data_IF_570956680538
#
_entry.id   IF_570956680538
#
_cell.length_a   1.000
_cell.length_b   1.000
_cell.length_c   1.000
_cell.angle_alpha   90.00
_cell.angle_beta   90.00
_cell.angle_gamma   90.00
#
_symmetry.space_group_name_H-M   'P 1'
#
loop_
_entity.id
_entity.type
_entity.pdbx_description
1 polymer ?
#
# COMPACT_ATOMS: atom_id res chain seq x y z
N UNK A 1 -2.58 -16.39 21.72
CA UNK A 1 -3.79 -15.55 22.30
C UNK A 1 -2.66 -14.21 22.11
N UNK A 2 -1.74 -13.79 22.62
CA UNK A 2 -0.83 -12.84 22.31
C UNK A 2 -0.79 -12.04 20.66
N UNK A 3 -0.65 -12.77 20.20
CA UNK A 3 -0.39 -12.76 18.59
C UNK A 3 -1.15 -11.92 17.96
N UNK A 4 -2.21 -13.26 18.18
CA UNK A 4 -3.79 -12.45 17.63
C UNK A 4 -4.03 -11.13 18.08
N UNK A 5 -3.87 -11.07 19.60
CA UNK A 5 -4.19 -9.30 19.79
C UNK A 5 -3.83 -8.45 19.24
N UNK A 6 -2.11 -8.73 19.37
CA UNK A 6 -1.16 -7.60 18.85
C UNK A 6 -1.57 -7.50 17.12
N UNK A 7 -1.99 -8.26 16.36
CA UNK A 7 -2.35 -7.98 15.03
C UNK A 7 -3.59 -7.26 15.25
N UNK A 8 -5.08 -7.34 15.92
CA UNK A 8 -5.52 -6.46 16.38
C UNK A 8 -5.71 -5.11 16.16
N UNK A 9 -4.24 -4.91 17.59
CA UNK A 9 -3.72 -3.40 17.53
C UNK A 9 -3.18 -2.78 16.76
N UNK A 10 -2.97 -3.93 15.75
CA UNK A 10 -1.47 -2.96 14.43
C UNK A 10 -2.87 -2.68 13.52
N UNK A 11 -3.58 -3.08 13.34
CA UNK A 11 -4.79 -3.38 12.08
C UNK A 11 -5.34 -1.84 12.47
N UNK A 12 -5.86 -1.86 13.55
CA UNK A 12 -6.65 -0.39 14.41
C UNK A 12 -5.57 0.59 14.50
N UNK A 13 -3.90 0.96 14.62
CA UNK A 13 -2.83 1.45 14.48
C UNK A 13 -3.24 1.91 12.90
N UNK A 14 -2.80 0.56 12.04
CA UNK A 14 -2.72 0.55 10.25
C UNK A 14 -4.15 1.80 9.72
N UNK A 15 -5.02 1.80 10.32
CA UNK A 15 -6.32 1.99 9.69
C UNK A 15 -6.36 3.65 10.77
N UNK A 16 -6.07 3.94 11.83
CA UNK A 16 -6.03 5.25 12.05
C UNK A 16 -4.88 5.86 10.84
N UNK A 17 -3.31 5.60 10.79
CA UNK A 17 -2.86 5.93 9.71
C UNK A 17 -3.15 6.07 8.65
N UNK A 18 -4.03 5.51 8.28
CA UNK A 18 -4.63 5.16 6.92
C UNK A 18 -5.50 6.58 6.75
N UNK A 19 -6.15 6.82 7.76
CA UNK A 19 -7.08 7.82 8.10
C UNK A 19 -6.61 9.17 8.02
N UNK A 20 -5.39 9.59 8.53
CA UNK A 20 -4.25 10.27 8.85
C UNK A 20 -4.08 10.93 7.47
N UNK A 21 -3.22 9.59 6.88
CA UNK A 21 -2.44 9.90 5.35
C UNK A 21 -3.69 10.28 4.38
N UNK A 22 -5.12 9.77 4.60
CA UNK A 22 -5.70 10.35 3.46
C UNK A 22 -6.18 11.53 3.69
N UNK A 23 -6.46 11.86 5.11
CA UNK A 23 -6.89 13.57 5.46
C UNK A 23 -5.53 13.98 4.54
N UNK A 24 -4.22 14.10 4.76
CA UNK A 24 -3.28 15.11 4.24
C UNK A 24 -3.19 14.80 2.46
N UNK A 25 -2.95 13.24 2.09
CA UNK A 25 -3.09 13.89 0.63
C UNK A 25 -4.58 14.59 0.37
N UNK A 26 -5.43 14.30 1.05
CA UNK A 26 -6.93 15.05 0.75
C UNK A 26 -6.29 16.25 0.56
N UNK A 27 -5.86 16.94 1.58
CA UNK A 27 -5.94 18.28 1.61
C UNK A 27 -4.77 19.20 0.07
N UNK A 28 -3.44 17.84 0.26
CA UNK A 28 -2.93 18.30 -0.77
C UNK A 28 -3.65 18.15 -2.66
N UNK A 29 -4.81 17.17 -2.35
CA UNK A 29 -5.69 17.29 -3.72
C UNK A 29 -6.40 18.37 -4.15
N UNK A 30 -7.37 19.16 -2.98
CA UNK A 30 -7.51 20.54 -2.89
C UNK A 30 -6.91 21.22 -2.92
N UNK A 31 -4.88 21.65 -2.86
CA UNK A 31 -4.45 22.53 -3.45
C UNK A 31 -3.60 21.78 -4.77
N UNK A 32 -4.29 20.70 -5.46
CA UNK A 32 -4.08 20.57 -7.11
C UNK A 32 -2.81 21.24 -7.43
N UNK A 33 -3.73 22.44 -7.71
CA UNK A 33 -3.29 23.46 -8.62
C UNK A 33 -2.34 24.60 -8.41
N UNK A 34 -2.32 24.28 -6.78
CA UNK A 34 -0.91 24.97 -6.56
C UNK A 34 0.66 24.16 -6.47
N UNK A 35 0.24 23.10 -7.13
CA UNK A 35 1.76 22.06 -7.31
C UNK A 35 2.66 21.98 -8.33
N UNK A 36 1.80 23.57 -9.27
CA UNK A 36 2.91 23.86 -10.71
C UNK A 36 2.58 22.90 -11.72
N UNK A 37 1.20 21.88 -11.86
CA UNK A 37 1.44 20.72 -12.92
C UNK A 37 0.27 21.34 -13.82
N UNK A 38 0.53 21.13 -15.41
CA UNK A 38 0.34 21.44 -16.71
C UNK A 38 -1.24 21.02 -16.34
N UNK A 39 -1.82 22.73 -16.59
CA UNK A 39 -3.62 22.75 -16.54
C UNK A 39 -4.15 21.85 -17.25
N UNK A 40 -3.70 20.95 -18.63
CA UNK A 40 -3.87 19.92 -19.27
C UNK A 40 -4.41 18.75 -18.78
N UNK A 41 -3.06 18.13 -17.74
CA UNK A 41 -3.35 16.88 -17.27
C UNK A 41 -4.06 16.90 -15.97
N UNK A 42 -4.84 17.96 -15.40
CA UNK A 42 -5.46 17.82 -13.84
C UNK A 42 -6.99 17.26 -14.25
N UNK A 43 -7.46 16.95 -15.25
CA UNK A 43 -8.61 16.20 -15.41
C UNK A 43 -8.69 14.42 -15.60
N UNK A 44 -7.24 14.51 -16.37
CA UNK A 44 -6.83 12.79 -15.50
C UNK A 44 -6.65 12.64 -14.47
N UNK A 45 -5.63 13.53 -13.79
CA UNK A 45 -5.09 13.25 -12.76
C UNK A 45 -6.17 13.46 -11.51
N UNK A 46 -7.09 13.96 -11.59
CA UNK A 46 -7.98 13.96 -10.32
C UNK A 46 -8.74 12.71 -10.03
N UNK A 47 -9.17 12.26 -10.92
CA UNK A 47 -10.07 11.10 -10.75
C UNK A 47 -8.88 9.61 -10.34
N UNK A 48 -7.90 9.16 -11.12
CA UNK A 48 -6.50 8.87 -11.18
C UNK A 48 -6.09 8.99 -9.32
N UNK A 49 -6.09 10.45 -8.79
CA UNK A 49 -5.71 10.44 -7.43
C UNK A 49 -6.70 9.83 -6.26
N UNK A 50 -7.87 10.34 -6.68
CA UNK A 50 -8.87 9.76 -5.67
C UNK A 50 -9.11 8.14 -5.71
N UNK A 51 -9.10 7.35 -6.74
CA UNK A 51 -8.73 6.00 -6.81
C UNK A 51 -7.63 5.23 -5.44
N UNK A 52 -6.63 6.57 -6.15
CA UNK A 52 -5.42 6.25 -5.31
C UNK A 52 -5.33 6.28 -3.55
N UNK A 53 -6.14 7.14 -3.22
CA UNK A 53 -6.36 7.38 -1.78
C UNK A 53 -7.49 6.41 -1.39
N UNK A 54 -8.09 5.85 -2.06
CA UNK A 54 -9.03 5.13 -1.36
C UNK A 54 -8.31 3.92 -1.24
N UNK A 55 -7.39 3.34 -2.67
CA UNK A 55 -6.06 2.47 -1.78
C UNK A 55 -5.47 2.25 -0.94
N UNK A 56 -5.27 3.23 -0.13
CA UNK A 56 -4.56 3.43 0.64
C UNK A 56 -5.12 2.96 2.29
N UNK A 57 -5.97 2.77 2.10
CA UNK A 57 -6.78 1.89 3.42
C UNK A 57 -5.94 0.48 3.22
N UNK A 58 -6.38 0.11 1.89
CA UNK A 58 -6.14 -1.49 1.40
C UNK A 58 -5.00 -1.69 1.64
N UNK A 59 -3.72 -0.85 1.29
CA UNK A 59 -2.23 -1.31 1.00
C UNK A 59 -2.18 -1.10 2.63
N UNK A 60 -2.23 -0.66 3.69
CA UNK A 60 -1.89 -0.23 4.66
C UNK A 60 -2.93 -1.79 5.18
N UNK A 61 -4.08 -2.60 5.25
CA UNK A 61 -4.19 -3.25 5.71
C UNK A 61 -4.09 -4.39 5.40
N UNK A 62 -3.51 -4.60 4.08
CA UNK A 62 -2.84 -5.85 3.51
C UNK A 62 -1.51 -5.62 4.44
N UNK A 63 -0.89 -4.45 4.17
CA UNK A 63 0.43 -4.73 5.33
C UNK A 63 0.43 -5.25 6.58
N UNK A 64 -0.57 -4.76 7.29
CA UNK A 64 -0.53 -5.88 8.31
C UNK A 64 -1.03 -7.00 8.61
N UNK A 65 -1.76 -7.05 7.90
CA UNK A 65 -1.81 -9.00 7.51
C UNK A 65 -0.27 -9.62 6.97
N UNK A 66 0.20 -8.84 6.39
CA UNK A 66 1.41 -9.11 5.70
C UNK A 66 2.56 -9.18 6.44
N UNK A 67 2.43 -8.08 7.50
CA UNK A 67 3.75 -7.87 8.61
C UNK A 67 3.32 -9.19 9.56
N UNK A 68 2.02 -9.73 10.45
CA UNK A 68 1.69 -10.54 10.67
C UNK A 68 2.05 -11.73 10.47
N UNK A 69 2.05 -12.55 8.92
CA UNK A 69 2.26 -13.35 8.40
C UNK A 69 4.00 -13.44 8.66
N UNK A 70 4.43 -12.83 8.42
CA UNK A 70 6.60 -12.56 8.06
C UNK A 70 6.34 -13.18 10.05
N UNK A 71 5.86 -12.66 10.75
CA UNK A 71 6.22 -12.37 12.06
C UNK A 71 5.95 -13.67 13.06
N UNK A 72 5.39 -14.53 12.23
CA UNK A 72 4.81 -16.20 12.14
C UNK A 72 5.58 -16.63 11.50
N UNK A 73 6.73 -16.41 10.56
CA UNK A 73 7.54 -17.07 9.81
C UNK A 73 6.52 -17.89 8.67
N UNK A 74 5.46 -17.53 8.21
CA UNK A 74 4.15 -17.48 7.47
C UNK A 74 4.29 -16.82 6.44
N UNK A 75 5.71 -16.63 5.41
CA UNK A 75 6.22 -15.68 4.67
C UNK A 75 4.71 -16.31 3.06
N UNK A 76 5.02 -17.68 3.10
CA UNK A 76 4.51 -18.88 1.73
C UNK A 76 3.10 -17.53 1.75
N UNK A 77 2.26 -17.89 2.07
CA UNK A 77 0.46 -16.76 2.28
C UNK A 77 0.93 -15.83 1.44
N UNK A 78 1.64 -14.78 2.22
CA UNK A 78 1.81 -13.28 1.51
C UNK A 78 2.69 -13.68 0.52
N UNK A 79 3.05 -14.15 -0.23
CA UNK A 79 4.32 -14.49 -1.17
C UNK A 79 3.13 -14.55 -2.47
N UNK A 80 2.16 -15.82 -1.94
CA UNK A 80 1.26 -16.19 -3.34
C UNK A 80 0.36 -14.88 -3.34
N UNK A 81 -0.30 -14.67 -2.33
CA UNK A 81 -1.05 -13.62 -2.62
C UNK A 81 -0.45 -11.67 -3.03
N UNK A 82 0.64 -11.56 -3.10
CA UNK A 82 1.43 -10.56 -3.43
C UNK A 82 1.68 -11.47 -5.06
N UNK A 83 2.05 -12.05 -5.56
CA UNK A 83 2.35 -13.08 -7.01
C UNK A 83 1.04 -12.74 -7.79
N UNK A 84 -0.54 -13.13 -6.89
CA UNK A 84 -1.81 -13.52 -7.74
C UNK A 84 -1.92 -11.97 -7.57
N UNK A 85 -2.29 -10.85 -6.82
CA UNK A 85 -2.14 -9.57 -7.08
C UNK A 85 -1.28 -8.90 -8.18
N UNK A 86 -0.37 -9.35 -8.05
CA UNK A 86 0.46 -8.32 -9.27
C UNK A 86 0.16 -9.16 -10.49
N UNK A 87 -0.14 -10.17 -10.76
CA UNK A 87 -0.40 -10.91 -12.14
C UNK A 87 -2.44 -10.35 -12.30
N UNK A 88 -2.88 -10.31 -11.39
CA UNK A 88 -4.49 -9.49 -11.60
C UNK A 88 -4.41 -8.26 -11.67
N UNK A 89 -2.91 -7.67 -11.19
CA UNK A 89 -3.42 -5.62 -11.60
C UNK A 89 -2.46 -6.12 -13.14
N UNK A 90 -1.54 -6.87 -13.72
CA UNK A 90 -1.53 -6.66 -15.00
C UNK A 90 -2.22 -7.08 -15.74
N UNK A 91 -3.31 -8.17 -15.61
CA UNK A 91 -4.34 -8.25 -16.22
C UNK A 91 -5.53 -7.08 -16.51
N UNK A 92 -5.52 -6.70 -15.15
CA UNK A 92 -6.32 -5.59 -15.14
C UNK A 92 -6.04 -4.68 -15.91
N UNK A 93 -4.96 -4.06 -15.82
CA UNK A 93 -4.29 -3.12 -16.80
C UNK A 93 -4.46 -3.29 -18.19
N UNK A 94 -4.27 -4.47 -18.34
CA UNK A 94 -4.26 -4.66 -20.18
C UNK A 94 -5.63 -4.28 -20.56
N UNK A 95 -6.83 -4.90 -19.41
CA UNK A 95 -8.31 -4.73 -19.79
C UNK A 95 -8.90 -3.77 -20.01
N UNK A 96 -8.20 -2.97 -18.82
CA UNK A 96 -9.10 -1.36 -18.49
C UNK A 96 -8.21 -0.22 -18.99
N UNK A 97 -7.19 0.00 -19.40
CA UNK A 97 -6.12 0.87 -19.87
C UNK A 97 -6.17 0.88 -21.47
N UNK A 98 -6.69 -0.59 -22.23
CA UNK A 98 -6.59 -0.67 -23.49
C UNK A 98 -8.25 -0.93 -24.33
N UNK A 99 -9.12 -0.77 -23.08
CA UNK A 99 -10.39 -0.88 -23.29
C UNK A 99 -10.84 -2.62 -24.44
N UNK A 100 -10.14 -3.59 -23.75
CA UNK A 100 -10.38 -4.85 -24.27
C UNK A 100 -11.26 -5.40 -23.79
N UNK A 101 -12.29 -6.68 -24.18
CA UNK A 101 -12.93 -7.93 -23.57
C UNK A 101 -14.47 -6.71 -23.21
N UNK A 102 -15.10 -6.06 -23.76
CA UNK A 102 -16.20 -4.96 -24.17
C UNK A 102 -15.55 -3.81 -23.02
N UNK A 103 -14.94 -3.79 -22.52
CA UNK A 103 -14.86 -2.48 -21.27
C UNK A 103 -14.42 -1.35 -22.16
N UNK A 104 -14.70 -0.05 -21.28
CA UNK A 104 -14.25 1.22 -21.87
C UNK A 104 -12.70 1.58 -21.57
N UNK A 105 -12.45 1.76 -22.72
CA UNK A 105 -10.69 2.09 -22.91
C UNK A 105 -11.04 3.82 -21.43
N UNK A 106 -10.04 3.29 -20.39
CA UNK A 106 -10.38 4.41 -19.20
C UNK A 106 -8.77 4.96 -19.18
N UNK A 107 -7.80 4.43 -19.91
CA UNK A 107 -6.56 5.14 -19.65
C UNK A 107 -5.85 4.70 -18.38
N UNK A 108 -5.46 5.92 -17.85
CA UNK A 108 -4.82 6.24 -16.57
C UNK A 108 -5.84 5.85 -15.16
N UNK A 109 -7.12 6.05 -15.40
CA UNK A 109 -8.19 5.82 -14.56
C UNK A 109 -8.41 4.41 -14.44
N UNK A 110 -8.32 3.82 -15.54
CA UNK A 110 -7.86 2.00 -15.91
C UNK A 110 -7.65 1.34 -14.81
N UNK A 111 -5.66 2.00 -14.85
CA UNK A 111 -4.39 1.61 -14.38
C UNK A 111 -4.42 1.82 -12.65
N UNK A 112 -5.44 2.75 -12.30
CA UNK A 112 -6.11 3.45 -10.97
C UNK A 112 -7.18 2.34 -10.26
N UNK A 113 -7.88 2.06 -11.10
CA UNK A 113 -8.94 0.91 -10.82
C UNK A 113 -8.84 -0.23 -10.70
N UNK A 114 -7.71 -1.08 -11.83
CA UNK A 114 -7.03 -2.30 -11.66
C UNK A 114 -6.29 -1.80 -10.55
N UNK A 115 -5.59 -0.91 -10.15
CA UNK A 115 -4.58 -1.56 -8.71
C UNK A 115 -5.73 -1.33 -7.74
N UNK A 116 -6.90 -0.68 -7.59
CA UNK A 116 -7.65 -0.96 -6.21
C UNK A 116 -8.48 -2.17 -6.29
N UNK A 117 -8.78 -2.63 -7.19
CA UNK A 117 -8.91 -3.77 -7.56
C UNK A 117 -8.12 -5.17 -6.30
N UNK A 118 -7.05 -4.85 -7.51
CA UNK A 118 -6.12 -6.19 -6.68
C UNK A 118 -5.95 -5.60 -5.06
N UNK A 119 -5.84 -4.73 -4.46
CA UNK A 119 -5.63 -4.07 -3.33
C UNK A 119 -7.03 -5.25 -2.37
N UNK A 120 -8.14 -4.51 -2.55
CA UNK A 120 -9.08 -5.26 -2.23
C UNK A 120 -8.69 -6.54 -2.46
N UNK A 121 -8.30 -7.11 -3.67
CA UNK A 121 -8.62 -8.64 -3.61
C UNK A 121 -8.08 -9.68 -2.61
N UNK A 122 -6.51 -9.12 -2.65
CA UNK A 122 -5.38 -8.84 -1.38
C UNK A 122 -5.87 -9.03 -0.32
N UNK A 123 -6.25 -8.26 0.02
CA UNK A 123 -7.21 -7.79 1.48
C UNK A 123 -7.88 -9.05 1.86
N UNK A 124 -8.98 -9.20 1.16
CA UNK A 124 -10.07 -9.88 0.98
C UNK A 124 -9.55 -11.21 1.04
N UNK A 125 -8.77 -12.10 0.18
CA UNK A 125 -8.04 -13.35 -0.13
C UNK A 125 -7.16 -13.04 1.45
N UNK A 126 -6.69 -12.59 1.83
CA UNK A 126 -5.45 -12.96 3.35
C UNK A 126 -7.16 -12.57 4.78
N UNK A 127 -7.89 -11.80 4.74
CA UNK A 127 -8.74 -11.97 5.23
C UNK A 127 -9.44 -13.52 5.77
N UNK A 128 -9.94 -14.25 4.13
CA UNK A 128 -10.31 -15.03 4.11
C UNK A 128 -9.84 -16.81 4.96
N UNK A 129 -8.32 -16.35 4.30
CA UNK A 129 -7.45 -16.86 4.89
C UNK A 129 -7.09 -17.39 6.20
N UNK A 130 -7.43 -16.11 6.83
CA UNK A 130 -6.95 -15.90 8.18
C UNK A 130 -8.07 -16.39 9.08
N UNK A 131 -9.69 -15.85 8.48
CA UNK A 131 -10.79 -16.57 9.46
C UNK A 131 -10.94 -18.02 9.09
N UNK A 132 -10.57 -18.57 8.01
CA UNK A 132 -11.66 -20.16 7.46
C UNK A 132 -10.17 -20.86 7.14
N UNK A 133 -8.80 -20.55 7.45
CA UNK A 133 -8.12 -21.76 8.04
C UNK A 133 -7.61 -22.35 8.98
N UNK A 134 -7.42 -23.67 9.40
CA UNK A 134 -7.45 -24.08 10.83
C UNK A 134 -5.80 -23.91 11.28
N UNK A 135 -5.09 -23.79 10.54
CA UNK A 135 -3.46 -22.57 10.72
C UNK A 135 -3.83 -21.71 11.37
N UNK A 136 -4.27 -20.81 11.20
CA UNK A 136 -4.30 -19.69 12.15
C UNK A 136 -5.66 -19.63 13.18
N UNK A 137 -6.24 -20.97 13.49
CA UNK A 137 -7.16 -20.53 14.45
C UNK A 137 -6.60 -20.22 15.98
N UNK A 138 -5.95 -20.24 16.56
CA UNK A 138 -5.11 -19.91 18.28
C UNK A 138 -4.95 -18.44 18.02
N UNK A 139 -4.70 -18.00 16.73
CA UNK A 139 -4.59 -16.82 16.20
C UNK A 139 -5.74 -15.71 16.27
N UNK A 140 -6.55 -16.31 15.48
CA UNK A 140 -8.25 -15.93 15.35
C UNK A 140 -8.79 -16.03 16.89
N UNK A 141 -8.57 -16.70 17.45
CA UNK A 141 -9.11 -16.37 19.06
C UNK A 141 -8.32 -15.26 19.75
N UNK A 142 -7.54 -15.48 20.10
CA UNK A 142 -6.35 -14.02 20.42
C UNK A 142 -7.71 -12.74 20.03
N UNK A 143 -7.39 -12.81 18.80
CA UNK A 143 -7.86 -11.51 17.74
C UNK A 143 -9.16 -10.96 17.73
N UNK A 144 -10.36 -11.91 17.95
CA UNK A 144 -11.94 -12.59 17.92
C UNK A 144 -12.07 -11.54 19.66
N UNK A 145 -11.32 -12.28 21.23
CA UNK A 145 -11.80 -12.22 22.31
C UNK A 145 -10.78 -10.83 23.01
N UNK A 146 -10.19 -10.77 22.08
CA UNK A 146 -9.40 -9.50 22.84
C UNK A 146 -9.65 -8.35 22.57
N UNK A 147 -9.51 -7.58 23.30
CA UNK A 147 -9.84 -5.86 22.74
C UNK A 147 -8.86 -5.08 22.38
N UNK A 148 -8.68 -3.70 22.23
CA UNK A 148 -7.62 -3.18 21.83
C UNK A 148 -7.14 -2.30 22.96
N UNK A 149 -6.05 -2.76 22.87
CA UNK A 149 -5.64 -2.47 24.44
C UNK A 149 -4.72 -1.59 24.53
N UNK A 150 -4.12 -0.22 25.40
CA UNK A 150 -3.50 1.29 24.94
C UNK A 150 -2.22 0.98 24.77
N UNK A 151 -1.86 -0.24 25.84
CA UNK A 151 -0.36 -0.82 26.41
C UNK A 151 0.18 -1.41 24.95
N UNK A 152 -0.31 -2.09 24.44
CA UNK A 152 -0.07 -2.58 23.28
C UNK A 152 0.36 -1.90 21.95
N UNK A 153 -0.94 -0.76 21.75
CA UNK A 153 -0.83 0.17 20.96
C UNK A 153 0.20 0.68 20.94
N UNK A 154 0.73 1.67 22.29
CA UNK A 154 1.61 2.42 22.56
C UNK A 154 3.19 1.72 22.30
N UNK A 155 3.32 -0.02 22.86
CA UNK A 155 4.16 -0.86 22.65
C UNK A 155 4.50 -0.84 21.03
N UNK A 156 3.65 -0.91 19.85
CA UNK A 156 3.88 -1.06 18.89
C UNK A 156 4.36 0.54 18.03
N UNK A 157 3.75 1.41 18.66
CA UNK A 157 4.30 2.98 17.75
C UNK A 157 5.73 2.99 18.33
N UNK A 158 6.11 2.58 19.76
CA UNK A 158 7.48 2.91 19.76
C UNK A 158 8.58 2.10 19.32
N UNK A 159 8.17 0.85 18.68
CA UNK A 159 9.01 -0.13 18.08
C UNK A 159 8.91 0.81 16.70
N UNK A 160 7.42 0.77 15.85
CA UNK A 160 7.58 1.09 14.66
C UNK A 160 8.28 2.32 14.41
N UNK A 161 8.15 3.67 15.55
CA UNK A 161 8.86 4.94 15.31
C UNK A 161 10.26 4.95 14.37
N UNK A 162 11.05 4.16 15.20
CA UNK A 162 12.26 3.93 14.79
C UNK A 162 12.77 3.24 13.59
N UNK A 163 12.37 2.15 13.39
CA UNK A 163 12.04 1.72 12.07
C UNK A 163 11.34 2.56 10.66
N UNK A 164 10.64 2.82 10.99
CA UNK A 164 9.79 3.89 10.24
C UNK A 164 10.64 5.27 9.69
N UNK A 165 11.65 5.92 11.02
CA UNK A 165 12.18 6.67 10.23
C UNK A 165 13.43 5.93 9.47
N UNK A 166 14.11 4.97 9.76
CA UNK A 166 15.12 4.22 9.43
C UNK A 166 14.97 4.15 7.79
N UNK A 167 13.64 3.45 7.65
CA UNK A 167 13.23 3.39 6.14
C UNK A 167 13.18 4.83 5.54
N UNK A 168 12.69 5.92 6.40
CA UNK A 168 12.34 7.06 5.51
C UNK A 168 13.65 7.54 5.51
N UNK A 169 14.50 7.77 5.76
CA UNK A 169 15.84 7.95 5.75
C UNK A 169 16.79 7.23 4.48
N UNK A 170 16.45 6.44 4.52
CA UNK A 170 16.87 5.32 3.07
C UNK A 170 16.39 5.69 1.66
N UNK A 171 14.68 6.17 2.27
CA UNK A 171 14.57 6.53 1.01
C UNK A 171 14.50 7.80 0.40
N UNK A 172 14.66 9.15 1.45
CA UNK A 172 14.99 9.87 1.37
C UNK A 172 16.55 10.09 0.81
N UNK A 173 17.29 9.27 0.76
CA UNK A 173 18.56 9.46 0.33
C UNK A 173 19.33 8.84 -1.04
N UNK A 174 17.81 7.84 -1.45
CA UNK A 174 17.84 7.09 -2.83
C UNK A 174 17.13 8.64 -3.65
N UNK A 175 16.02 9.33 -2.91
CA UNK A 175 15.62 10.14 -3.30
C UNK A 175 16.68 11.44 -3.72
N UNK A 176 16.99 12.24 -2.75
CA UNK A 176 17.96 13.11 -2.75
C UNK A 176 19.02 12.83 -3.94
N UNK A 177 19.67 11.86 -4.20
CA UNK A 177 20.62 11.05 -4.80
C UNK A 177 20.30 11.17 -6.37
N UNK A 178 18.68 10.60 -6.39
CA UNK A 178 18.58 10.92 -8.11
C UNK A 178 17.84 11.99 -7.91
N UNK A 179 17.84 13.36 -7.32
CA UNK A 179 17.88 14.66 -7.64
C UNK A 179 18.84 14.82 -8.02
N UNK A 180 20.15 14.90 -6.75
CA UNK A 180 21.56 15.50 -7.56
C UNK A 180 21.88 15.14 -8.64
N UNK A 181 22.00 13.85 -9.20
CA UNK A 181 22.29 13.15 -10.59
C UNK A 181 20.99 13.62 -11.52
N UNK A 182 20.51 13.86 -11.60
CA UNK A 182 19.39 14.73 -12.39
C UNK A 182 19.87 16.21 -12.81
N UNK A 183 20.58 16.88 -11.80
CA UNK A 183 21.02 18.43 -12.21
C UNK A 183 22.01 18.03 -12.87
N UNK A 184 22.79 16.72 -13.10
CA UNK A 184 24.37 17.01 -13.82
C UNK A 184 23.86 16.45 -15.17
N UNK A 185 22.13 15.96 -15.64
CA UNK A 185 22.07 15.75 -17.30
C UNK A 185 20.95 14.75 -17.06
N UNK A 186 20.42 14.67 -18.24
CA UNK A 186 19.20 13.35 -18.09
C UNK A 186 19.95 11.94 -18.68
N UNK A 187 20.84 11.92 -19.10
CA UNK A 187 21.42 10.86 -19.44
C UNK A 187 22.34 10.18 -18.21
N UNK A 188 22.42 10.51 -17.44
CA UNK A 188 23.20 11.11 -15.89
C UNK A 188 21.87 10.23 -15.00
N UNK A 189 20.52 10.53 -14.99
CA UNK A 189 19.78 10.39 -14.46
C UNK A 189 19.04 9.06 -14.67
N UNK A 190 18.92 8.86 -16.35
CA UNK A 190 18.36 7.53 -16.80
C UNK A 190 19.35 6.03 -15.94
N UNK A 191 20.56 6.43 -16.22
CA UNK A 191 21.17 5.25 -15.61
C UNK A 191 21.96 5.10 -14.51
N UNK A 192 21.58 6.32 -13.90
CA UNK A 192 21.19 6.31 -12.42
C UNK A 192 19.70 5.27 -12.13
N UNK A 193 18.88 5.72 -12.24
CA UNK A 193 17.44 4.32 -12.50
C UNK A 193 17.48 3.08 -12.61
N UNK A 194 18.27 2.90 -14.14
CA UNK A 194 18.88 1.51 -14.50
C UNK A 194 19.46 1.24 -12.98
N UNK A 195 20.49 1.72 -12.69
CA UNK A 195 21.46 1.12 -11.61
C UNK A 195 20.49 0.63 -10.59
N UNK A 196 19.39 1.62 -9.89
CA UNK A 196 18.61 1.11 -8.78
C UNK A 196 17.54 0.40 -9.12
N UNK A 197 17.65 -0.85 -10.54
CA UNK A 197 16.23 -0.82 -10.77
C UNK A 197 17.11 -2.58 -10.95
N UNK A 198 18.41 -2.99 -10.80
CA UNK A 198 19.29 -3.75 -10.17
C UNK A 198 19.45 -4.32 -9.16
#
# INVERSE_FOLDING_TARGET
>A
PVVGRMLKNSIFANVLLAVLLTFIMWVLYLNIHQLGQPEELLPLMKPYFIVLLISLLFVLLFNAFKQFADGITDTRVSMWLLLGGNVMNIIGNYILIYGKLGMPELGLLGAGISTLASRIMMVVAFAFIFFCTKRYHIYKEGFVHSKVNRADFVYLNKLGWPIALQMGMETASFSLSAIMVGWIGTTALAAHQIMLAI
#
